data_IF_622774527766
#
_entry.id   IF_622774527766
#
_cell.length_a   1.000
_cell.length_b   1.000
_cell.length_c   1.000
_cell.angle_alpha   90.00
_cell.angle_beta   90.00
_cell.angle_gamma   90.00
#
_symmetry.space_group_name_H-M   'P 1'
#
loop_
_entity.id
_entity.type
_entity.pdbx_description
1 polymer ?
#
# COMPACT_ATOMS: atom_id res chain seq x y z
N UNK A 1 -11.41 -9.89 -20.63
CA UNK A 1 -11.81 -8.53 -19.49
C UNK A 1 -10.94 -7.35 -20.41
N UNK A 2 -12.11 -6.73 -21.09
CA UNK A 2 -11.60 -5.12 -21.29
C UNK A 2 -10.96 -4.50 -20.11
N UNK A 3 -9.69 -3.57 -20.83
CA UNK A 3 -9.14 -2.73 -19.98
C UNK A 3 -9.71 -1.28 -19.64
N UNK A 4 -9.87 -0.87 -18.42
CA UNK A 4 -10.22 0.47 -18.60
C UNK A 4 -9.02 1.25 -19.42
N UNK A 5 -9.99 2.37 -19.53
CA UNK A 5 -8.79 3.32 -20.24
C UNK A 5 -7.79 3.87 -19.22
N UNK A 6 -8.25 3.85 -18.39
CA UNK A 6 -7.50 4.83 -16.94
C UNK A 6 -5.90 3.82 -16.86
N UNK A 7 -6.66 2.64 -16.67
CA UNK A 7 -5.10 1.47 -16.62
C UNK A 7 -4.59 1.62 -17.38
N UNK A 8 -5.06 1.39 -19.25
CA UNK A 8 -4.28 1.20 -19.99
C UNK A 8 -3.45 2.72 -20.15
N UNK A 9 -3.97 3.50 -19.83
CA UNK A 9 -3.36 4.71 -19.57
C UNK A 9 -2.18 4.38 -19.07
N UNK A 10 -2.23 3.87 -17.37
CA UNK A 10 -0.85 3.72 -16.38
C UNK A 10 -0.52 2.86 -16.90
N UNK A 11 -0.61 2.08 -17.60
CA UNK A 11 0.46 0.70 -18.42
C UNK A 11 1.39 2.10 -18.88
N UNK A 12 0.92 2.49 -20.06
CA UNK A 12 1.25 3.40 -21.04
C UNK A 12 2.40 4.46 -20.42
N UNK A 13 2.35 5.17 -19.15
CA UNK A 13 3.23 5.71 -18.36
C UNK A 13 4.14 5.31 -18.31
N UNK A 14 4.05 4.16 -17.44
CA UNK A 14 5.45 3.12 -17.11
C UNK A 14 6.13 2.33 -17.74
N UNK A 15 5.40 2.17 -19.16
CA UNK A 15 6.06 1.07 -20.27
C UNK A 15 7.24 1.35 -20.78
N UNK A 16 7.67 2.59 -20.95
CA UNK A 16 8.58 3.15 -21.60
C UNK A 16 9.61 3.25 -20.85
N UNK A 17 9.40 3.41 -19.52
CA UNK A 17 10.84 3.11 -18.12
C UNK A 17 11.23 2.21 -17.85
N UNK A 18 10.17 1.07 -17.75
CA UNK A 18 10.19 -0.14 -17.55
C UNK A 18 10.86 -1.57 -18.99
N UNK A 19 10.35 -1.01 -20.16
CA UNK A 19 11.30 -1.12 -21.52
C UNK A 19 13.33 -1.16 -21.47
N UNK A 20 12.72 0.44 -21.05
CA UNK A 20 14.28 1.32 -21.30
C UNK A 20 15.11 0.81 -20.15
N UNK A 21 14.85 -0.24 -18.93
CA UNK A 21 15.21 -0.56 -17.45
C UNK A 21 15.88 0.25 -16.83
N UNK A 22 14.71 1.49 -16.65
CA UNK A 22 14.80 2.50 -16.15
C UNK A 22 14.00 2.27 -15.08
N UNK A 23 14.47 0.99 -13.97
CA UNK A 23 13.81 1.09 -12.68
C UNK A 23 14.29 1.51 -12.01
N UNK A 24 13.86 1.97 -10.55
CA UNK A 24 14.35 2.11 -9.34
C UNK A 24 14.54 1.35 -8.49
N UNK A 25 16.03 0.29 -8.04
CA UNK A 25 15.71 -0.74 -7.49
C UNK A 25 15.75 0.15 -5.95
N UNK A 26 14.76 -1.16 -5.09
CA UNK A 26 14.79 -0.85 -3.66
C UNK A 26 16.13 -0.82 -2.51
N UNK A 27 16.41 -0.17 -3.00
CA UNK A 27 18.18 0.18 -2.27
C UNK A 27 18.27 -0.45 -0.73
N UNK A 28 16.57 0.05 0.05
CA UNK A 28 16.24 0.22 1.39
C UNK A 28 15.22 -1.12 2.24
N UNK A 29 15.29 -1.99 1.03
CA UNK A 29 14.78 -3.22 1.00
C UNK A 29 15.40 -4.01 2.36
N UNK A 30 14.67 -4.62 3.23
CA UNK A 30 14.94 -5.28 4.65
C UNK A 30 15.88 -3.91 5.24
N UNK A 31 15.88 -3.12 5.25
CA UNK A 31 16.23 -2.27 6.24
C UNK A 31 15.74 -2.16 7.65
N UNK A 32 16.24 -1.65 8.82
CA UNK A 32 15.69 -1.39 9.71
C UNK A 32 14.91 0.36 9.82
N UNK A 33 13.69 0.78 9.72
CA UNK A 33 13.42 1.69 9.50
C UNK A 33 12.54 2.47 10.70
N UNK A 34 12.18 3.61 10.80
CA UNK A 34 10.51 3.84 12.00
C UNK A 34 9.91 4.90 10.93
N UNK A 35 8.09 4.82 10.46
CA UNK A 35 7.40 5.12 9.78
C UNK A 35 6.13 4.83 11.23
N UNK A 36 5.09 6.01 10.58
CA UNK A 36 4.13 5.49 10.86
C UNK A 36 2.81 5.21 9.73
N UNK A 37 2.25 4.39 9.54
CA UNK A 37 0.64 4.50 8.23
C UNK A 37 -0.50 4.24 9.06
N UNK A 38 -1.45 4.62 8.33
CA UNK A 38 -2.55 4.14 8.42
C UNK A 38 -2.84 3.06 6.66
N UNK A 39 -3.23 1.34 7.05
CA UNK A 39 -3.14 1.26 5.73
C UNK A 39 -4.77 0.19 5.92
N UNK A 40 -5.22 -0.51 4.81
CA UNK A 40 -5.95 -1.95 4.78
C UNK A 40 -5.28 -3.21 4.57
N UNK A 41 -5.31 -3.91 5.11
CA UNK A 41 -4.53 -5.70 4.96
C UNK A 41 -6.17 -6.11 3.69
N UNK A 42 -5.60 -6.61 3.49
CA UNK A 42 -6.47 -7.49 1.83
C UNK A 42 -6.96 -8.29 3.13
N UNK A 43 -8.38 -9.00 2.64
CA UNK A 43 -8.73 -10.69 3.38
C UNK A 43 -8.04 -11.69 2.96
N UNK A 44 -7.79 -13.01 3.42
CA UNK A 44 -7.23 -14.20 3.33
C UNK A 44 -7.16 -14.52 1.74
N UNK A 45 -8.85 -14.11 1.49
CA UNK A 45 -9.21 -14.92 -0.07
C UNK A 45 -8.55 -13.92 -1.22
N UNK A 46 -8.23 -12.48 -1.20
CA UNK A 46 -7.65 -11.43 -1.77
C UNK A 46 -5.99 -11.62 -1.72
N UNK A 47 -5.61 -12.21 -0.30
CA UNK A 47 -4.37 -11.99 -0.14
C UNK A 47 -3.64 -13.38 -0.76
N UNK A 48 -4.30 -14.58 -1.00
CA UNK A 48 -4.22 -15.71 -1.58
C UNK A 48 -4.20 -15.61 -3.16
N UNK A 49 -4.68 -15.03 -3.85
CA UNK A 49 -5.09 -14.55 -5.04
C UNK A 49 -3.83 -13.72 -5.20
N UNK A 50 -3.63 -12.34 -4.93
CA UNK A 50 -2.35 -11.76 -4.90
C UNK A 50 -0.94 -12.68 -5.09
N UNK A 51 -0.64 -13.36 -3.58
CA UNK A 51 0.57 -14.21 -3.85
C UNK A 51 0.45 -15.07 -4.99
N UNK A 52 -0.94 -15.91 -5.57
CA UNK A 52 -0.78 -16.82 -6.71
C UNK A 52 -0.28 -15.83 -8.20
N UNK A 53 -0.72 -14.76 -7.53
CA UNK A 53 -0.21 -13.75 -9.22
C UNK A 53 1.04 -13.25 -9.33
N UNK A 54 1.83 -13.12 -7.58
CA UNK A 54 3.33 -13.08 -7.65
C UNK A 54 4.17 -14.27 -8.53
N UNK A 55 3.46 -15.39 -8.41
CA UNK A 55 4.37 -16.86 -8.69
C UNK A 55 4.94 -16.57 -10.17
N UNK A 56 3.79 -16.00 -11.01
CA UNK A 56 3.51 -15.69 -12.91
C UNK A 56 4.66 -14.99 -12.98
N UNK A 57 4.58 -13.46 -11.70
CA UNK A 57 6.04 -12.68 -12.12
C UNK A 57 6.92 -13.33 -11.65
N UNK A 58 7.57 -13.98 -10.84
CA UNK A 58 8.78 -14.81 -10.36
C UNK A 58 9.50 -15.25 -11.49
N UNK A 59 8.43 -15.74 -12.01
CA UNK A 59 8.68 -17.00 -13.34
C UNK A 59 9.26 -15.88 -14.21
N UNK A 60 8.63 -15.06 -14.60
CA UNK A 60 8.88 -13.88 -15.81
C UNK A 60 9.77 -13.38 -15.23
N UNK A 61 10.44 -12.68 -14.56
CA UNK A 61 11.62 -12.20 -14.02
C UNK A 61 12.14 -12.70 -12.01
N UNK A 62 13.14 -13.54 -12.39
CA UNK A 62 13.36 -13.85 -10.75
C UNK A 62 13.87 -13.05 -10.03
N UNK A 63 14.45 -11.84 -10.59
CA UNK A 63 15.03 -10.39 -9.99
C UNK A 63 14.41 -10.10 -9.29
N UNK A 64 13.25 -10.33 -8.99
CA UNK A 64 11.76 -9.53 -8.06
C UNK A 64 12.49 -9.85 -6.46
N UNK A 65 11.61 -8.66 -5.62
CA UNK A 65 11.82 -8.56 -4.23
C UNK A 65 10.35 -9.13 -4.10
N UNK A 66 9.81 -9.98 -3.95
CA UNK A 66 8.20 -10.18 -3.49
C UNK A 66 8.07 -10.22 -2.02
N UNK A 67 6.73 -9.10 -2.05
CA UNK A 67 6.42 -8.92 -0.45
C UNK A 67 5.45 -9.71 -0.27
N UNK A 68 5.98 -10.35 1.24
CA UNK A 68 5.48 -11.37 2.16
C UNK A 68 3.94 -11.34 2.19
N UNK A 69 3.00 -12.44 2.07
CA UNK A 69 1.86 -12.48 1.97
C UNK A 69 1.20 -11.62 3.28
N UNK A 70 1.65 -11.90 4.20
CA UNK A 70 1.40 -11.15 5.80
C UNK A 70 1.87 -9.59 5.74
N UNK A 71 2.07 -9.27 4.66
CA UNK A 71 2.36 -7.75 4.70
C UNK A 71 1.88 -7.04 3.48
N UNK A 72 1.65 -7.96 2.61
CA UNK A 72 -0.01 -6.99 1.53
C UNK A 72 -0.52 -5.91 2.25
N UNK A 73 -0.52 -4.88 1.94
CA UNK A 73 -1.35 -3.74 2.12
C UNK A 73 -1.04 -2.62 1.22
N UNK A 74 -2.69 -1.86 1.87
CA UNK A 74 -3.14 -0.76 0.57
C UNK A 74 -2.84 0.40 2.03
N UNK A 75 -1.72 1.12 1.31
CA UNK A 75 -1.37 2.25 1.94
C UNK A 75 -2.70 3.18 2.20
N UNK A 76 -3.26 4.00 3.13
CA UNK A 76 -4.37 5.10 3.06
C UNK A 76 -3.61 6.26 2.95
N UNK A 77 -2.97 6.16 4.39
CA UNK A 77 -2.18 7.48 4.26
C UNK A 77 -1.15 7.30 5.41
N UNK A 78 0.34 8.13 4.93
CA UNK A 78 1.35 8.47 6.11
C UNK A 78 1.00 9.41 7.32
N UNK A 79 1.15 8.72 8.59
CA UNK A 79 1.40 9.90 9.56
C UNK A 79 2.78 9.96 9.38
N UNK A 80 3.76 9.61 9.43
CA UNK A 80 5.17 9.96 9.69
C UNK A 80 5.83 9.03 8.63
N UNK A 81 5.92 9.27 7.55
CA UNK A 81 6.96 9.18 5.91
C UNK A 81 8.39 8.48 6.60
N UNK A 82 8.57 7.09 5.77
CA UNK A 82 9.87 6.37 6.43
C UNK A 82 10.88 7.32 5.57
N UNK A 83 10.89 8.17 4.67
CA UNK A 83 12.26 8.79 4.06
C UNK A 83 12.20 10.24 4.30
N UNK A 84 11.52 10.61 5.31
CA UNK A 84 11.11 12.11 5.74
C UNK A 84 11.96 12.42 6.90
N UNK A 85 12.54 13.60 6.75
CA UNK A 85 13.38 14.32 8.30
C UNK A 85 12.48 15.23 9.02
N UNK A 86 12.12 14.71 10.08
CA UNK A 86 10.86 15.69 10.70
C UNK A 86 11.69 16.50 11.79
N UNK A 87 13.42 16.73 12.02
CA UNK A 87 14.28 17.38 12.73
C UNK A 87 13.82 16.82 14.04
N UNK A 88 12.99 15.21 14.66
CA UNK A 88 13.32 14.80 15.87
C UNK A 88 13.22 13.59 15.52
N UNK A 89 13.14 12.73 16.55
CA UNK A 89 12.89 11.13 16.20
C UNK A 89 11.22 10.92 15.73
N UNK A 90 10.58 10.20 14.69
CA UNK A 90 9.50 9.96 14.65
C UNK A 90 8.53 9.23 16.07
N UNK A 91 9.43 8.24 16.49
CA UNK A 91 8.74 7.85 17.79
C UNK A 91 8.67 8.75 19.13
N UNK A 92 9.29 10.22 19.45
CA UNK A 92 8.70 11.09 20.34
C UNK A 92 7.57 11.96 19.44
N UNK A 93 7.73 12.07 18.02
CA UNK A 93 6.61 12.69 17.76
C UNK A 93 5.18 11.92 17.91
N UNK A 94 5.08 10.24 17.87
CA UNK A 94 4.39 9.56 18.09
C UNK A 94 3.69 9.74 19.36
N UNK A 95 4.89 9.53 20.52
CA UNK A 95 4.73 9.75 21.68
C UNK A 95 3.86 10.95 21.84
N UNK A 96 3.81 11.90 21.06
CA UNK A 96 3.09 13.20 21.74
C UNK A 96 1.78 13.11 21.17
N UNK A 97 1.73 12.66 19.70
CA UNK A 97 0.76 13.11 18.94
C UNK A 97 -0.29 11.29 18.76
N UNK A 98 0.02 10.07 18.60
CA UNK A 98 -0.22 8.87 18.36
C UNK A 98 -1.42 8.73 19.00
N UNK A 99 -1.51 8.83 20.54
CA UNK A 99 -3.12 8.79 20.97
C UNK A 99 -4.21 9.51 20.48
N UNK A 100 -4.10 10.96 20.02
CA UNK A 100 -4.77 11.85 19.10
C UNK A 100 -5.31 11.30 18.33
N UNK A 101 -4.00 10.92 17.18
CA UNK A 101 -4.64 10.52 15.96
C UNK A 101 -5.02 9.10 15.82
N UNK A 102 -5.03 8.84 16.99
CA UNK A 102 -5.52 7.13 16.60
C UNK A 102 -7.51 7.51 17.59
N UNK A 103 -7.23 8.49 18.37
CA UNK A 103 -8.77 8.78 18.45
C UNK A 103 -9.64 9.43 17.42
N UNK A 104 -8.81 10.51 16.63
CA UNK A 104 -9.52 11.02 15.24
C UNK A 104 -9.51 9.84 14.25
N UNK A 105 -8.99 8.90 13.85
CA UNK A 105 -8.74 8.02 13.06
C UNK A 105 -10.55 7.37 13.22
N UNK A 106 -10.21 6.57 14.37
CA UNK A 106 -11.30 5.83 15.05
C UNK A 106 -12.63 6.44 14.70
N UNK A 107 -12.66 7.96 14.80
CA UNK A 107 -13.97 9.04 14.35
C UNK A 107 -14.11 8.85 13.07
N UNK A 108 -13.00 8.98 11.99
CA UNK A 108 -13.14 8.88 10.59
C UNK A 108 -13.88 7.14 10.26
N UNK A 109 -13.29 6.45 11.33
CA UNK A 109 -13.48 4.65 10.96
C UNK A 109 -14.99 4.71 11.32
N UNK A 110 -15.41 5.18 12.36
CA UNK A 110 -17.12 5.06 12.46
C UNK A 110 -17.59 5.77 11.71
N UNK A 111 -18.09 6.89 11.03
CA UNK A 111 -18.32 7.54 9.76
C UNK A 111 -18.64 6.68 8.45
N UNK A 112 -17.47 5.65 8.46
CA UNK A 112 -17.48 4.90 7.23
C UNK A 112 -17.91 3.45 7.30
N UNK A 113 -18.56 3.18 6.02
CA UNK A 113 -18.99 1.51 6.49
C UNK A 113 -18.16 0.75 6.13
N UNK A 114 -18.27 -0.45 6.34
CA UNK A 114 -16.92 -1.47 5.77
C UNK A 114 -18.26 -1.41 3.83
N UNK A 115 -16.92 -1.78 3.28
CA UNK A 115 -16.58 -1.95 1.85
C UNK A 115 -16.21 -2.88 1.21
N UNK A 116 -16.51 -3.44 0.07
CA UNK A 116 -15.31 -4.31 -0.92
C UNK A 116 -14.64 -3.37 -2.05
N UNK A 117 -13.34 -3.79 -1.65
CA UNK A 117 -12.28 -3.68 -3.15
C UNK A 117 -12.12 -4.97 -3.90
N UNK A 118 -11.27 -4.50 -5.02
CA UNK A 118 -11.43 -6.02 -5.88
C UNK A 118 -10.02 -5.55 -6.98
N UNK A 119 -9.22 -6.56 -6.49
CA UNK A 119 -7.98 -6.13 -7.34
C UNK A 119 -8.10 -6.83 -8.74
N UNK A 120 -7.83 -5.93 -9.40
CA UNK A 120 -8.44 -6.45 -11.23
C UNK A 120 -7.09 -6.42 -12.11
N UNK A 121 -5.94 -5.43 -11.69
CA UNK A 121 -4.75 -5.60 -12.87
C UNK A 121 -3.17 -5.13 -12.22
N UNK A 122 -2.91 -5.76 -12.77
CA UNK A 122 -1.37 -5.85 -12.46
C UNK A 122 -0.54 -4.82 -13.45
N UNK A 123 0.06 -3.90 -12.57
CA UNK A 123 0.67 -2.57 -13.14
C UNK A 123 2.23 -2.51 -12.53
N UNK A 124 3.28 -2.60 -13.97
CA UNK A 124 4.58 -2.94 -13.81
C UNK A 124 4.99 -0.87 -13.48
N UNK A 125 5.20 -0.62 -12.70
CA UNK A 125 5.94 0.98 -12.70
C UNK A 125 7.44 0.72 -12.91
N UNK A 126 7.76 2.11 -12.60
CA UNK A 126 9.15 2.48 -12.33
C UNK A 126 9.96 1.74 -11.27
N UNK A 127 8.95 1.94 -9.63
CA UNK A 127 9.66 1.40 -8.82
C UNK A 127 8.70 0.12 -8.05
N UNK A 128 8.15 -0.36 -8.80
CA UNK A 128 7.09 -2.06 -8.04
C UNK A 128 6.29 -2.19 -9.44
N UNK A 129 5.77 -3.61 -8.70
CA UNK A 129 4.64 -4.44 -9.26
C UNK A 129 3.80 -3.86 -8.20
N UNK A 130 2.76 -3.37 -8.88
CA UNK A 130 1.29 -3.13 -8.06
C UNK A 130 0.26 -3.41 -8.75
N UNK A 131 -0.63 -4.27 -7.61
CA UNK A 131 -2.39 -4.40 -7.87
C UNK A 131 -3.02 -3.88 -7.65
N UNK A 132 -3.88 -2.74 -8.71
CA UNK A 132 -4.88 -2.02 -8.82
C UNK A 132 -5.96 -2.60 -8.20
N UNK A 133 -6.34 -1.33 -7.44
CA UNK A 133 -7.74 -1.73 -6.74
C UNK A 133 -8.99 -0.78 -7.28
N UNK A 134 -10.36 -1.69 -7.26
CA UNK A 134 -11.43 -1.04 -7.68
C UNK A 134 -12.95 -1.77 -6.80
N UNK A 135 -13.87 -0.39 -6.29
CA UNK A 135 -13.85 0.78 -6.49
C UNK A 135 -12.80 1.96 -5.64
N UNK A 136 -12.30 3.00 -6.25
CA UNK A 136 -11.09 3.30 -5.74
C UNK A 136 -11.90 4.87 -4.78
N UNK A 137 -13.23 5.39 -5.08
CA UNK A 137 -14.34 6.28 -4.13
C UNK A 137 -13.95 6.20 -2.88
N UNK A 138 -14.58 4.96 -2.07
CA UNK A 138 -13.91 4.37 -0.49
C UNK A 138 -13.20 4.68 -0.25
N UNK A 139 -11.82 4.46 -0.44
CA UNK A 139 -10.08 4.81 -0.19
C UNK A 139 -10.06 5.93 -0.48
N UNK A 140 -10.75 6.92 -1.74
CA UNK A 140 -10.33 8.16 -1.22
C UNK A 140 -11.17 9.02 -0.67
N UNK A 141 -12.24 8.87 0.03
CA UNK A 141 -12.72 9.57 0.37
C UNK A 141 -12.10 9.33 2.49
N UNK A 142 -11.84 8.21 2.68
CA UNK A 142 -10.89 8.33 3.61
C UNK A 142 -9.72 9.20 3.44
N UNK A 143 -8.86 9.04 2.40
CA UNK A 143 -7.83 9.94 2.50
C UNK A 143 -8.07 11.43 2.46
N UNK A 144 -9.20 11.67 1.83
CA UNK A 144 -9.87 13.13 2.22
C UNK A 144 -10.13 13.28 3.49
N UNK A 145 -11.03 12.63 4.14
CA UNK A 145 -11.49 13.07 5.36
C UNK A 145 -10.24 12.99 6.72
N UNK A 146 -9.21 11.61 6.35
CA UNK A 146 -7.89 11.97 6.89
C UNK A 146 -7.37 13.46 7.12
N UNK A 147 -6.43 13.83 5.74
CA UNK A 147 -6.11 14.84 5.62
C UNK A 147 -6.84 16.17 6.23
N UNK A 148 -8.50 16.17 5.89
CA UNK A 148 -8.69 17.21 6.50
C UNK A 148 -9.16 17.57 7.98
N UNK A 149 -9.03 15.97 8.46
CA UNK A 149 -9.14 16.41 10.06
C UNK A 149 -7.99 16.03 10.72
N UNK A 150 -6.90 15.36 10.40
CA UNK A 150 -5.74 15.40 10.95
C UNK A 150 -4.66 16.30 11.17
N UNK A 151 -4.24 16.89 11.98
CA UNK A 151 -2.67 18.09 12.09
C UNK A 151 -1.13 17.06 12.23
N UNK A 152 -1.29 16.69 11.00
CA UNK A 152 0.41 15.85 10.41
C UNK A 152 1.39 16.92 10.37
N UNK A 153 2.74 16.75 10.84
CA UNK A 153 3.48 17.47 10.37
C UNK A 153 3.92 18.20 9.06
N UNK A 154 3.89 19.27 8.70
CA UNK A 154 3.72 20.07 7.25
C UNK A 154 4.89 19.24 6.36
N UNK A 155 5.31 18.63 6.80
CA UNK A 155 6.68 17.48 5.81
C UNK A 155 5.88 16.41 5.20
N UNK A 156 4.56 15.85 5.99
CA UNK A 156 4.17 14.29 5.94
C UNK A 156 3.12 15.39 4.55
N UNK A 157 3.35 14.79 3.52
CA UNK A 157 2.40 14.47 2.57
C UNK A 157 1.66 13.40 1.74
N UNK A 158 0.60 13.62 1.66
CA UNK A 158 -0.34 12.29 1.55
C UNK A 158 -0.84 12.63 -0.32
N UNK A 159 0.08 12.66 -1.34
CA UNK A 159 -0.54 12.63 -2.08
C UNK A 159 -0.79 11.26 -3.06
N UNK A 160 -1.29 10.20 -2.73
CA UNK A 160 -1.24 9.03 -3.42
C UNK A 160 -2.61 9.02 -4.17
N UNK A 161 -2.61 9.20 -5.37
CA UNK A 161 -3.66 9.24 -6.17
C UNK A 161 -4.29 7.57 -6.54
N UNK A 162 -3.28 6.70 -6.77
CA UNK A 162 -3.81 5.40 -7.22
C UNK A 162 -3.78 4.00 -5.89
N UNK A 163 -4.98 3.72 -5.77
CA UNK A 163 -5.65 2.65 -4.86
C UNK A 163 -4.97 1.47 -5.38
N UNK A 164 -3.56 0.68 -4.83
CA UNK A 164 -3.08 -0.45 -4.89
C UNK A 164 -2.39 -1.16 -3.61
N UNK A 165 -2.26 -2.30 -4.09
CA UNK A 165 -1.05 -2.93 -3.30
C UNK A 165 0.10 -3.27 -3.92
N UNK A 166 1.64 -2.78 -3.20
CA UNK A 166 2.79 -3.41 -3.96
C UNK A 166 2.33 -4.62 -3.60
N UNK A 167 2.92 -5.43 -4.54
CA UNK A 167 3.18 -6.81 -5.06
C UNK A 167 4.38 -7.13 -5.06
N UNK A 168 5.60 -6.97 -6.09
CA UNK A 168 6.90 -6.80 -5.58
C UNK A 168 7.45 -5.58 -5.95
N UNK A 169 8.86 -5.44 -5.96
CA UNK A 169 9.55 -4.50 -5.85
C UNK A 169 11.09 -5.18 -6.60
N UNK A 170 12.28 -4.29 -6.90
CA UNK A 170 12.75 -4.20 -8.13
C UNK A 170 14.38 -4.42 -6.89
N UNK A 171 15.09 -5.63 -7.04
CA UNK A 171 16.44 -5.99 -6.78
C UNK A 171 17.41 -4.91 -7.09
N UNK A 172 17.06 -4.86 -8.53
CA UNK A 172 18.53 -4.68 -9.47
C UNK A 172 17.55 -4.26 -10.54
N UNK A 173 18.15 -4.15 -11.92
CA UNK A 173 17.96 -3.64 -13.11
C UNK A 173 17.02 -4.98 -13.33
N UNK A 174 16.09 -5.00 -14.58
CA UNK A 174 15.34 -5.96 -14.70
C UNK A 174 15.92 -6.71 -15.51
N UNK A 175 16.39 -8.18 -15.28
CA UNK A 175 16.63 -9.13 -16.59
C UNK A 175 15.83 -8.91 -17.91
N UNK A 176 14.56 -9.34 -17.60
CA UNK A 176 13.55 -9.25 -18.49
C UNK A 176 12.51 -8.13 -18.45
N UNK A 177 12.42 -7.08 -18.99
CA UNK A 177 11.78 -6.19 -18.53
C UNK A 177 10.14 -6.27 -19.45
N UNK A 178 10.57 -6.66 -20.49
CA UNK A 178 9.48 -7.16 -21.84
C UNK A 178 8.39 -8.44 -21.35
N UNK A 179 9.03 -9.28 -20.92
CA UNK A 179 8.66 -10.57 -20.11
C UNK A 179 7.65 -10.31 -19.02
N UNK A 180 8.08 -9.25 -17.99
CA UNK A 180 7.55 -8.81 -17.13
C UNK A 180 6.46 -8.16 -17.39
N UNK A 181 6.59 -7.38 -18.07
CA UNK A 181 5.44 -6.67 -18.63
C UNK A 181 4.62 -7.58 -19.50
N UNK A 182 4.62 -8.50 -20.53
CA UNK A 182 4.01 -9.51 -21.06
C UNK A 182 2.97 -10.15 -20.03
N UNK A 183 4.12 -10.77 -19.13
CA UNK A 183 2.85 -11.58 -17.61
C UNK A 183 2.77 -10.66 -16.79
N UNK A 184 2.78 -9.72 -16.67
CA UNK A 184 2.02 -8.73 -15.52
C UNK A 184 0.68 -8.68 -16.49
N UNK A 185 0.10 -8.03 -17.86
CA UNK A 185 -0.95 -8.34 -18.56
C UNK A 185 -1.53 -9.04 -18.86
N UNK A 186 -1.21 -10.12 -18.77
CA UNK A 186 -1.54 -12.11 -18.99
C UNK A 186 -2.20 -12.24 -17.58
N UNK A 187 -1.75 -11.82 -16.53
CA UNK A 187 -2.29 -12.64 -15.70
C UNK A 187 -3.38 -12.09 -15.11
N UNK A 188 -4.91 -13.16 -15.11
CA UNK A 188 -5.79 -12.95 -14.77
C UNK A 188 -6.00 -12.63 -12.93
N UNK A 189 -6.54 -11.46 -12.63
CA UNK A 189 -6.71 -11.35 -11.31
C UNK A 189 -8.21 -10.89 -11.43
N UNK A 190 -8.63 -11.42 -10.29
CA UNK A 190 -10.14 -10.64 -9.39
C UNK A 190 -9.95 -11.25 -8.08
N UNK A 191 -9.69 -10.24 -7.48
CA UNK A 191 -9.29 -10.78 -6.11
C UNK A 191 -10.14 -9.85 -5.22
N UNK A 192 -11.57 -10.45 -4.79
CA UNK A 192 -12.31 -9.57 -3.98
C UNK A 192 -11.59 -9.45 -2.73
N UNK A 193 -11.86 -8.10 -2.26
CA UNK A 193 -11.19 -8.26 -0.61
C UNK A 193 -12.44 -7.34 0.27
N UNK A 194 -13.37 -7.73 1.28
CA UNK A 194 -13.65 -7.11 2.42
C UNK A 194 -12.97 -5.73 3.12
N UNK A 195 -13.23 -4.98 3.19
CA UNK A 195 -12.55 -3.85 4.04
C UNK A 195 -13.02 -3.63 5.11
N UNK A 196 -13.05 -3.86 6.50
CA UNK A 196 -14.08 -3.64 7.46
C UNK A 196 -13.28 -2.84 8.84
N UNK A 197 -11.85 -2.60 8.48
CA UNK A 197 -11.01 -1.98 9.43
C UNK A 197 -9.96 -1.73 8.86
N UNK A 198 -9.55 0.13 9.04
CA UNK A 198 -8.05 0.32 9.41
C UNK A 198 -7.06 0.15 10.04
N UNK A 199 -5.91 -0.11 10.05
CA UNK A 199 -4.67 -0.61 10.54
C UNK A 199 -3.60 0.67 10.62
N UNK A 200 -3.73 1.20 11.59
CA UNK A 200 -2.57 2.37 12.55
C UNK A 200 -1.22 1.27 12.50
N UNK A 201 -0.03 1.28 11.97
CA UNK A 201 1.26 0.58 12.56
C UNK A 201 1.80 1.27 12.62
N UNK A 202 3.37 0.96 13.25
CA UNK A 202 4.76 1.41 12.93
C UNK A 202 5.60 0.60 12.24
N UNK A 203 6.19 1.12 10.89
CA UNK A 203 6.59 0.33 10.21
C UNK A 203 8.14 -0.13 10.73
N UNK A 204 8.64 -0.95 11.10
CA UNK A 204 10.45 -1.02 11.86
C UNK A 204 11.42 -1.64 10.82
N UNK A 205 10.85 -2.28 9.71
CA UNK A 205 11.85 -3.17 8.75
C UNK A 205 10.98 -2.39 7.09
N UNK A 206 11.78 -1.63 6.11
CA UNK A 206 10.87 -1.62 5.08
C UNK A 206 11.02 -2.33 3.66
N UNK A 207 10.03 -2.50 2.88
CA UNK A 207 8.86 -1.75 3.13
C UNK A 207 7.64 -2.56 3.90
N UNK A 208 7.42 -2.18 5.15
CA UNK A 208 6.48 -2.73 6.13
C UNK A 208 6.71 -4.41 6.06
N UNK A 209 7.98 -4.80 5.95
CA UNK A 209 8.33 -6.44 5.97
C UNK A 209 8.44 -6.86 7.67
N UNK A 210 8.44 -6.00 8.23
CA UNK A 210 7.81 -5.76 10.21
C UNK A 210 7.24 -4.85 10.34
N UNK A 211 6.04 -4.98 10.97
CA UNK A 211 5.49 -3.85 11.81
C UNK A 211 4.98 -4.29 13.14
N UNK A 212 4.40 -3.25 13.48
CA UNK A 212 4.05 -3.38 14.87
C UNK A 212 2.81 -2.46 15.09
N UNK A 213 1.38 -3.01 15.12
CA UNK A 213 0.28 -2.47 14.88
C UNK A 213 -0.05 -1.73 16.45
N UNK A 214 -0.17 -0.41 16.07
CA UNK A 214 -0.75 0.45 17.46
C UNK A 214 -2.47 0.56 17.69
N UNK A 215 -2.77 0.28 16.34
CA UNK A 215 -4.37 0.29 16.09
C UNK A 215 -5.51 -0.33 15.39
N UNK A 216 -6.47 -1.00 15.47
CA UNK A 216 -7.27 -1.35 14.22
C UNK A 216 -8.26 -1.11 14.82
N UNK A 217 -9.12 -0.42 13.69
CA UNK A 217 -10.03 0.49 13.84
C UNK A 217 -11.32 0.17 12.85
N UNK A 218 -12.76 -0.16 13.41
CA UNK A 218 -13.05 -0.73 12.69
C UNK A 218 -14.19 0.10 11.72
N UNK A 219 -14.14 -0.16 10.82
CA UNK A 219 -15.64 0.46 9.54
C UNK A 219 -16.58 0.46 10.18
N UNK A 220 -17.62 1.79 10.50
CA UNK A 220 -18.55 1.37 10.96
C UNK A 220 -19.29 1.32 12.33
N UNK A 221 -18.30 1.24 13.20
CA UNK A 221 -18.34 0.35 14.26
C UNK A 221 -18.40 1.63 15.81
N UNK A 222 -18.75 1.30 16.53
CA UNK A 222 -18.75 2.50 18.13
C UNK A 222 -17.60 2.78 18.01
N UNK A 223 -16.72 3.90 18.49
CA UNK A 223 -15.69 4.08 18.65
C UNK A 223 -14.80 3.26 19.77
N UNK A 224 -14.55 2.61 19.59
CA UNK A 224 -13.58 1.69 20.59
C UNK A 224 -12.19 1.05 19.92
N UNK A 225 -11.32 1.48 20.54
CA UNK A 225 -9.84 1.23 20.12
C UNK A 225 -9.49 0.58 21.03
N UNK A 226 -8.71 -0.64 20.75
CA UNK A 226 -8.05 -1.87 21.98
C UNK A 226 -6.44 -1.30 20.86
N UNK A 227 -5.71 -0.80 22.09
CA UNK A 227 -4.20 -0.38 22.14
C UNK A 227 -3.80 -1.79 22.49
N UNK A 228 -2.85 -2.74 21.10
CA UNK A 228 -1.94 -3.69 21.89
C UNK A 228 -0.77 -3.30 22.67
N UNK A 229 -0.96 -3.85 23.88
CA UNK A 229 0.82 -3.12 24.71
C UNK A 229 1.08 -3.73 24.09
#
# INVERSE_FOLDING_TARGET
MDVPHEIAQLRRRFAHDVIGNRVRPSGDWNKHCSAYNVHIEPDDCARDQLTAAQAGLVAAEPTLLICPADTLHLSVAWLLAVHIDYGESKQEIWARHGAEWCAQLAGIAAQHGPFELRFRWLVVTDTSVIAIATPTEPVQQLRRAITASLFLPPQTKNNADIVHITVARYRSPLANPAGLLAQAHATPLDAPSLVDALVVSEELVFPSLVTNVRARLKLGGTTSWETSA
#
